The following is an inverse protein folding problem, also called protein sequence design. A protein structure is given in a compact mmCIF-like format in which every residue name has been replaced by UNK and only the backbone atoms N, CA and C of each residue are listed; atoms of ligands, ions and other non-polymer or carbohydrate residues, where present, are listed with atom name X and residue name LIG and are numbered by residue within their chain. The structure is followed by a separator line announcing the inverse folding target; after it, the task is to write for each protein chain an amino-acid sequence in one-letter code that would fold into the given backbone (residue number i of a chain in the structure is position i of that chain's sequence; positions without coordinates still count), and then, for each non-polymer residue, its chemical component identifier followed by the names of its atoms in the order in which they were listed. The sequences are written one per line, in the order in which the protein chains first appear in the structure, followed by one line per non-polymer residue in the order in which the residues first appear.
data_IF_618460112869
#
_entry.id   IF_618460112869
#
_cell.length_a   1.000
_cell.length_b   1.000
_cell.length_c   1.000
_cell.angle_alpha   90.00
_cell.angle_beta   90.00
_cell.angle_gamma   90.00
#
_symmetry.space_group_name_H-M   'P 1'
#
loop_
_entity.id
_entity.type
_entity.pdbx_description
1 polymer ?
#
# COMPACT_ATOMS: atom_id res chain seq x y z
N UNK A 1 1.48 -7.16 12.30
CA UNK A 1 0.15 -8.12 12.45
C UNK A 1 0.68 -9.28 13.55
N UNK A 2 -0.20 -10.17 14.57
CA UNK A 2 1.01 -11.07 15.34
C UNK A 2 1.05 -12.55 14.51
N UNK A 3 2.39 -12.74 14.71
CA UNK A 3 2.56 -14.14 14.31
C UNK A 3 1.81 -15.01 13.78
N UNK A 4 0.58 -15.56 14.82
CA UNK A 4 -0.28 -16.10 15.10
C UNK A 4 -1.25 -15.71 14.19
N UNK A 5 -1.76 -15.03 13.70
CA UNK A 5 -2.87 -14.26 13.07
C UNK A 5 -2.07 -14.79 11.20
N UNK A 6 -0.69 -14.62 11.24
CA UNK A 6 -0.10 -14.68 10.13
C UNK A 6 -0.06 -15.96 10.07
N UNK A 7 0.22 -17.20 10.93
CA UNK A 7 -0.02 -18.59 11.18
C UNK A 7 -0.92 -18.92 10.24
N UNK A 8 -2.24 -18.27 10.86
CA UNK A 8 -3.51 -18.60 10.56
C UNK A 8 -4.00 -18.38 9.71
N UNK A 9 -4.06 -17.76 9.01
CA UNK A 9 -4.22 -16.86 7.72
C UNK A 9 -2.94 -17.53 6.61
N UNK A 10 -1.82 -18.01 6.92
CA UNK A 10 -1.16 -19.02 6.00
C UNK A 10 -1.79 -20.17 5.67
N UNK A 11 -1.82 -20.60 7.24
CA UNK A 11 -2.44 -22.37 7.45
C UNK A 11 -3.47 -22.28 6.77
N UNK A 12 -4.42 -21.64 6.78
CA UNK A 12 -6.15 -21.68 6.44
C UNK A 12 -5.67 -21.66 4.55
N UNK A 13 -5.02 -20.86 4.39
CA UNK A 13 -4.34 -20.78 2.67
C UNK A 13 -4.43 -21.69 1.89
N UNK A 14 -2.91 -22.40 2.64
CA UNK A 14 -2.24 -23.55 2.11
C UNK A 14 -3.62 -24.66 1.77
N UNK A 15 -4.34 -24.94 3.41
CA UNK A 15 -4.98 -25.99 4.35
C UNK A 15 -6.11 -26.16 2.57
N UNK A 16 -7.04 -24.94 2.66
CA UNK A 16 -7.95 -24.71 1.40
C UNK A 16 -7.22 -25.22 0.06
N UNK A 17 -6.35 -25.05 -0.25
CA UNK A 17 -5.55 -25.26 -1.60
C UNK A 17 -5.12 -26.57 -1.31
N UNK A 18 -4.49 -27.07 -0.61
CA UNK A 18 -4.79 -28.65 -0.15
C UNK A 18 -5.88 -29.22 -0.45
N UNK A 19 -7.19 -28.66 -0.11
CA UNK A 19 -8.56 -29.26 0.08
C UNK A 19 -8.80 -29.27 -1.72
N UNK A 20 -8.82 -28.28 -2.12
CA UNK A 20 -9.12 -27.48 -3.87
C UNK A 20 -7.98 -28.91 -4.25
N UNK A 21 -7.08 -29.33 -4.59
CA UNK A 21 -5.80 -30.24 -5.41
C UNK A 21 -6.63 -31.13 -4.83
N UNK A 22 -6.96 -31.98 -3.77
CA UNK A 22 -7.60 -33.07 -3.76
C UNK A 22 -8.98 -33.68 -4.06
N UNK A 23 -9.82 -32.62 -4.57
CA UNK A 23 -10.89 -32.42 -4.99
C UNK A 23 -11.13 -32.31 -6.54
N UNK A 24 -10.01 -32.11 -7.01
CA UNK A 24 -10.01 -32.19 -8.51
C UNK A 24 -8.40 -33.24 -9.37
N UNK A 25 -7.67 -33.72 -8.59
CA UNK A 25 -6.43 -34.38 -9.32
C UNK A 25 -6.53 -35.82 -8.54
N UNK A 26 -6.95 -36.85 -8.96
CA UNK A 26 -6.93 -38.24 -8.22
C UNK A 26 -5.70 -38.63 -8.13
N UNK A 27 -4.10 -38.06 -8.77
CA UNK A 27 -2.77 -38.02 -8.12
C UNK A 27 -2.63 -37.67 -6.81
N UNK A 28 -3.14 -36.48 -6.66
CA UNK A 28 -3.39 -35.90 -5.24
C UNK A 28 -4.16 -36.43 -3.89
N UNK A 29 -5.43 -37.30 -4.37
CA UNK A 29 -6.10 -37.96 -3.50
C UNK A 29 -5.27 -39.28 -3.20
N UNK A 30 -4.39 -39.98 -3.98
CA UNK A 30 -3.36 -40.67 -3.41
C UNK A 30 -2.92 -40.45 -2.45
N UNK A 31 -2.00 -39.37 -2.61
CA UNK A 31 -1.17 -39.02 -1.77
C UNK A 31 -1.18 -37.78 -1.01
N UNK A 32 -2.85 -38.08 -0.80
CA UNK A 32 -3.52 -37.27 0.59
C UNK A 32 -2.43 -36.93 1.51
N UNK A 33 -1.98 -37.48 2.38
CA UNK A 33 -0.41 -37.32 3.48
C UNK A 33 0.33 -36.13 3.01
N UNK A 34 0.68 -36.17 1.64
CA UNK A 34 1.93 -35.56 1.51
C UNK A 34 1.09 -34.02 0.76
N UNK A 35 0.24 -34.29 0.32
CA UNK A 35 -0.75 -33.06 -0.03
C UNK A 35 -0.54 -32.01 1.40
N UNK A 36 -0.85 -32.74 1.98
CA UNK A 36 -0.96 -31.72 3.40
C UNK A 36 0.18 -31.79 4.01
N UNK A 37 1.22 -32.61 3.91
CA UNK A 37 2.73 -32.41 4.82
C UNK A 37 3.05 -31.15 4.16
N UNK A 38 3.16 -30.99 2.56
CA UNK A 38 3.92 -29.55 1.49
C UNK A 38 2.96 -28.58 2.41
N UNK A 39 1.65 -28.73 2.12
CA UNK A 39 1.11 -27.53 2.42
C UNK A 39 0.99 -27.09 4.02
N UNK A 40 1.36 -28.06 4.87
CA UNK A 40 2.06 -27.72 6.55
C UNK A 40 2.93 -26.88 6.56
N UNK A 41 4.41 -27.75 5.70
CA UNK A 41 5.56 -27.26 5.74
C UNK A 41 5.54 -25.68 5.10
N UNK A 42 5.33 -25.49 3.63
CA UNK A 42 5.15 -24.18 3.08
C UNK A 42 5.09 -23.38 4.34
N UNK A 43 3.75 -23.04 4.94
CA UNK A 43 3.02 -22.60 6.03
C UNK A 43 4.25 -21.71 7.15
N UNK A 44 4.78 -23.55 7.71
CA UNK A 44 6.05 -23.08 8.66
C UNK A 44 7.07 -22.61 8.04
N UNK A 45 7.43 -22.85 6.71
CA UNK A 45 8.35 -21.63 6.47
C UNK A 45 7.84 -20.81 6.07
N UNK A 46 7.19 -19.94 5.50
CA UNK A 46 6.23 -18.69 5.26
C UNK A 46 6.42 -18.16 7.23
N UNK A 47 6.29 -18.66 8.20
CA UNK A 47 5.94 -18.28 9.45
C UNK A 47 7.32 -18.14 10.41
N UNK A 48 8.12 -18.75 10.18
CA UNK A 48 9.33 -19.25 10.35
C UNK A 48 10.10 -18.19 10.01
N UNK A 49 9.75 -17.74 8.66
CA UNK A 49 10.86 -16.56 7.86
C UNK A 49 10.39 -15.22 8.68
N UNK A 50 9.03 -15.05 8.65
CA UNK A 50 8.30 -14.26 9.20
C UNK A 50 8.77 -13.75 10.98
N UNK A 51 9.08 -15.15 11.22
CA UNK A 51 9.62 -14.83 12.91
C UNK A 51 10.98 -14.08 12.85
N UNK A 52 11.84 -15.13 12.20
CA UNK A 52 13.53 -14.97 11.59
C UNK A 52 13.54 -13.16 11.35
N UNK A 53 12.55 -13.10 10.01
CA UNK A 53 12.76 -10.94 10.02
C UNK A 53 12.81 -10.21 10.93
N UNK A 54 12.39 -10.60 11.97
CA UNK A 54 11.82 -9.92 13.24
C UNK A 54 13.26 -9.48 14.06
N UNK A 55 14.73 -10.74 13.92
CA UNK A 55 15.87 -10.57 14.42
C UNK A 55 17.01 -10.33 13.71
N UNK A 56 16.37 -10.59 12.47
CA UNK A 56 17.90 -10.41 10.87
C UNK A 56 17.06 -9.34 10.30
N UNK A 57 17.63 -8.40 10.42
CA UNK A 57 17.14 -7.07 9.06
C UNK A 57 18.54 -6.65 8.22
N UNK A 58 18.80 -7.92 7.13
CA UNK A 58 19.57 -8.24 6.20
C UNK A 58 18.93 -8.22 5.22
N UNK A 59 19.44 -7.43 3.99
CA UNK A 59 18.76 -7.26 2.98
C UNK A 59 18.04 -8.96 2.40
N UNK A 60 19.01 -9.90 2.26
CA UNK A 60 18.52 -11.32 2.15
C UNK A 60 17.50 -12.05 2.37
N UNK A 61 16.49 -11.22 3.90
CA UNK A 61 15.76 -11.79 5.09
C UNK A 61 14.83 -11.16 4.52
N UNK A 62 14.92 -9.72 3.96
CA UNK A 62 13.82 -9.09 3.40
C UNK A 62 13.36 -9.56 1.60
N UNK A 63 14.12 -9.85 1.32
CA UNK A 63 14.28 -10.52 -0.23
C UNK A 63 13.25 -11.61 -0.17
N UNK A 64 13.93 -12.26 0.96
CA UNK A 64 13.01 -14.14 0.88
C UNK A 64 11.71 -13.85 1.51
N UNK A 65 11.45 -12.93 2.74
CA UNK A 65 10.37 -12.44 3.03
C UNK A 65 9.24 -12.20 1.97
N UNK A 66 9.43 -10.92 0.91
CA UNK A 66 8.77 -10.54 -0.27
C UNK A 66 8.61 -11.78 -0.96
N UNK A 67 9.29 -12.47 -1.50
CA UNK A 67 8.73 -13.56 -2.38
C UNK A 67 7.67 -14.50 -1.22
N UNK A 68 7.79 -14.84 -0.07
CA UNK A 68 7.12 -15.41 0.75
C UNK A 68 5.45 -14.79 0.83
N UNK A 69 5.84 -13.41 0.93
CA UNK A 69 4.39 -12.50 0.67
C UNK A 69 3.26 -12.76 -0.81
N UNK A 70 4.47 -12.98 -1.61
CA UNK A 70 4.00 -12.96 -3.28
C UNK A 70 3.04 -14.44 -3.20
N UNK A 71 3.94 -15.80 -2.93
CA UNK A 71 3.61 -16.79 -2.71
C UNK A 71 1.94 -16.97 -1.99
N UNK A 72 2.05 -16.12 -0.41
CA UNK A 72 1.20 -16.50 0.60
C UNK A 72 -0.38 -15.20 -0.53
N UNK A 73 -0.06 -13.72 -0.76
CA UNK A 73 -0.67 -13.66 -2.12
C UNK A 73 -2.01 -14.03 -2.76
N UNK A 74 -0.28 -15.03 -3.75
CA UNK A 74 -1.48 -15.91 -5.06
C UNK A 74 -1.96 -16.69 -4.18
N UNK A 75 -1.98 -17.18 -3.38
CA UNK A 75 -2.76 -17.88 -2.33
C UNK A 75 -3.98 -17.61 -2.02
N UNK A 76 -3.71 -16.70 -0.77
CA UNK A 76 -5.01 -15.71 -0.61
C UNK A 76 -5.68 -15.26 -1.61
N UNK A 77 -5.51 -14.60 -3.10
CA UNK A 77 -5.94 -14.28 -3.75
C UNK A 77 -6.96 -15.13 -4.60
N UNK A 78 -6.17 -16.53 -5.06
CA UNK A 78 -6.39 -17.57 -5.25
C UNK A 78 -7.68 -17.97 -4.56
N UNK A 79 -8.23 -18.10 -3.08
CA UNK A 79 -9.04 -18.52 -2.61
C UNK A 79 -10.44 -18.25 -2.70
N UNK A 80 -10.61 -16.65 -2.64
CA UNK A 80 -11.85 -16.21 -2.81
C UNK A 80 -12.79 -16.87 -3.62
N UNK A 81 -12.29 -16.27 -5.36
CA UNK A 81 -13.04 -17.00 -6.11
C UNK A 81 -12.81 -18.47 -5.91
N UNK A 82 -11.99 -19.37 -5.52
CA UNK A 82 -11.87 -20.99 -5.74
C UNK A 82 -12.96 -21.21 -4.28
N UNK A 83 -13.26 -20.61 -3.38
CA UNK A 83 -14.63 -20.79 -2.19
C UNK A 83 -15.82 -20.59 -3.26
N UNK A 84 -15.76 -19.45 -4.13
CA UNK A 84 -16.98 -18.96 -5.01
C UNK A 84 -17.25 -19.95 -5.84
N UNK A 85 -16.43 -20.80 -6.46
CA UNK A 85 -16.67 -21.46 -7.59
C UNK A 85 -17.26 -22.86 -6.89
N UNK A 86 -16.49 -22.97 -5.69
CA UNK A 86 -17.56 -24.64 -4.96
C UNK A 86 -18.21 -24.28 -4.10
N UNK A 87 -18.69 -23.03 -3.94
CA UNK A 87 -20.32 -22.83 -3.12
C UNK A 87 -21.10 -22.72 -4.40
N UNK A 88 -20.87 -21.99 -5.89
CA UNK A 88 -21.59 -21.96 -6.71
C UNK A 88 -22.09 -23.37 -7.38
N UNK A 89 -20.78 -24.41 -7.38
CA UNK A 89 -20.88 -25.99 -8.27
C UNK A 89 -21.52 -26.42 -7.22
N UNK A 90 -21.59 -26.34 -5.46
CA UNK A 90 -22.87 -27.10 -4.81
C UNK A 90 -23.97 -26.39 -4.92
N UNK A 91 -24.05 -25.44 -5.38
CA UNK A 91 -25.69 -24.72 -5.55
C UNK A 91 -26.35 -24.79 -6.68
N UNK A 92 -25.55 -25.02 -7.47
CA UNK A 92 -25.75 -25.97 -8.81
C UNK A 92 -26.82 -27.11 -8.37
N UNK A 93 -25.57 -28.22 -8.24
CA UNK A 93 -25.95 -29.83 -8.01
C UNK A 93 -26.94 -29.58 -7.57
N UNK A 94 -26.69 -29.38 -5.79
CA UNK A 94 -28.67 -28.82 -5.75
C UNK A 94 -29.82 -28.58 -6.44
N UNK A 95 -29.83 -27.82 -7.33
CA UNK A 95 -30.70 -27.41 -8.19
C UNK A 95 -31.05 -27.99 -9.08
N UNK A 96 -30.14 -29.09 -9.36
CA UNK A 96 -29.74 -30.66 -10.59
C UNK A 96 -30.03 -31.98 -9.97
N UNK A 97 -29.78 -31.67 -8.27
CA UNK A 97 -31.08 -33.32 -7.77
C UNK A 97 -32.04 -33.47 -7.77
N UNK A 98 -32.17 -31.60 -7.46
CA UNK A 98 -33.69 -31.57 -7.11
C UNK A 98 -34.75 -31.97 -8.59
N UNK A 99 -34.43 -31.85 -9.72
CA UNK A 99 -34.88 -32.24 -10.58
C UNK A 99 -34.08 -33.77 -11.03
N UNK A 100 -34.78 -34.73 -11.17
CA UNK A 100 -34.95 -35.90 -10.90
C UNK A 100 -34.55 -36.33 -12.71
N UNK A 101 -33.53 -36.99 -12.41
CA UNK A 101 -33.28 -37.48 -14.08
C UNK A 101 -34.05 -38.99 -14.25
N UNK A 102 -34.94 -39.46 -15.61
CA UNK A 102 -35.32 -40.43 -15.56
C UNK A 102 -34.88 -41.72 -15.31
N UNK A 103 -34.84 -42.60 -14.74
CA UNK A 103 -33.97 -43.79 -14.56
C UNK A 103 -34.12 -44.49 -15.96
N UNK A 104 -32.98 -44.28 -16.24
CA UNK A 104 -32.61 -45.62 -17.38
C UNK A 104 -31.31 -44.28 -18.17
N UNK A 105 -29.89 -44.98 -17.61
CA UNK A 105 -28.76 -44.63 -18.43
C UNK A 105 -27.77 -45.47 -18.42
N UNK A 106 -27.44 -46.63 -18.83
CA UNK A 106 -26.40 -47.37 -18.89
C UNK A 106 -24.40 -47.01 -18.77
N UNK A 107 -23.55 -47.50 -17.85
CA UNK A 107 -22.51 -47.92 -17.60
C UNK A 107 -21.72 -46.82 -17.73
N UNK A 108 -20.76 -46.76 -16.60
CA UNK A 108 -19.98 -45.98 -15.79
C UNK A 108 -18.30 -46.34 -16.57
N UNK A 109 -18.13 -45.52 -17.50
CA UNK A 109 -16.33 -45.35 -18.13
C UNK A 109 -16.47 -44.08 -17.61
N UNK A 110 -14.95 -43.99 -17.18
CA UNK A 110 -14.28 -43.00 -16.25
C UNK A 110 -14.39 -41.68 -17.24
N UNK A 111 -15.71 -40.96 -17.67
CA UNK A 111 -15.68 -39.54 -18.03
C UNK A 111 -15.90 -38.73 -16.61
N UNK A 112 -15.08 -37.68 -16.60
CA UNK A 112 -15.19 -36.38 -15.99
C UNK A 112 -16.12 -36.36 -15.62
N UNK A 113 -17.29 -36.04 -14.61
CA UNK A 113 -18.01 -36.00 -14.43
C UNK A 113 -18.22 -34.14 -15.02
N UNK A 114 -19.76 -33.95 -15.35
CA UNK A 114 -19.64 -32.49 -15.59
C UNK A 114 -19.70 -31.36 -14.57
N UNK A 115 -20.17 -31.60 -13.90
CA UNK A 115 -19.69 -31.08 -12.27
C UNK A 115 -17.81 -31.00 -11.97
N UNK A 116 -17.51 -31.97 -12.15
CA UNK A 116 -15.78 -32.21 -12.10
C UNK A 116 -15.24 -31.34 -13.61
N UNK A 117 -15.65 -31.40 -13.86
CA UNK A 117 -15.17 -30.43 -15.67
C UNK A 117 -15.53 -29.30 -15.27
N UNK A 118 -16.39 -28.78 -14.76
CA UNK A 118 -17.03 -27.35 -14.89
C UNK A 118 -15.85 -26.71 -13.56
N UNK A 119 -15.70 -27.58 -12.02
CA UNK A 119 -14.97 -27.30 -11.19
C UNK A 119 -13.50 -27.11 -11.69
N UNK A 120 -12.82 -28.04 -12.31
CA UNK A 120 -11.52 -27.93 -13.01
C UNK A 120 -11.42 -26.96 -13.93
N UNK A 121 -12.41 -26.60 -14.61
CA UNK A 121 -12.26 -25.30 -15.80
C UNK A 121 -12.05 -24.21 -14.69
N UNK A 122 -13.30 -23.88 -13.91
CA UNK A 122 -12.82 -22.86 -13.06
C UNK A 122 -11.49 -22.62 -12.24
N UNK A 123 -11.53 -23.51 -11.55
CA UNK A 123 -10.20 -23.38 -10.78
C UNK A 123 -8.92 -23.11 -11.73
N UNK A 124 -8.89 -23.45 -12.71
CA UNK A 124 -8.18 -22.85 -13.97
C UNK A 124 -7.75 -22.01 -14.18
N UNK A 125 -8.85 -21.16 -14.78
CA UNK A 125 -9.67 -20.09 -15.11
C UNK A 125 -9.22 -19.02 -13.96
N UNK A 126 -9.69 -19.43 -13.18
CA UNK A 126 -9.08 -18.21 -11.87
C UNK A 126 -7.93 -18.39 -11.73
N UNK A 127 -7.02 -19.18 -11.11
CA UNK A 127 -5.25 -19.34 -11.47
C UNK A 127 -5.01 -18.81 -12.29
N UNK A 128 -5.02 -19.11 -13.78
CA UNK A 128 -4.47 -18.09 -14.73
C UNK A 128 -4.73 -16.60 -14.75
N UNK A 129 -6.22 -16.39 -14.24
CA UNK A 129 -6.39 -15.07 -14.14
C UNK A 129 -5.75 -14.32 -13.47
N UNK A 130 -5.75 -14.30 -11.95
CA UNK A 130 -4.77 -14.02 -11.22
C UNK A 130 -3.53 -14.22 -10.94
N UNK A 131 -3.19 -15.21 -11.51
CA UNK A 131 -1.52 -15.34 -11.69
C UNK A 131 -1.04 -14.20 -12.75
N UNK A 132 -1.78 -14.44 -13.83
CA UNK A 132 -1.97 -13.38 -14.99
C UNK A 132 -1.56 -12.27 -14.37
N UNK A 133 -3.01 -11.22 -13.82
CA UNK A 133 -3.44 -9.99 -13.53
C UNK A 133 -2.18 -9.96 -12.12
N UNK A 134 -1.19 -10.47 -10.96
CA UNK A 134 -0.30 -10.29 -10.77
C UNK A 134 0.86 -10.32 -11.22
N UNK A 135 1.48 -11.25 -12.23
CA UNK A 135 2.73 -11.01 -13.26
C UNK A 135 2.90 -10.02 -13.95
N UNK A 136 1.71 -9.66 -14.33
CA UNK A 136 1.24 -8.05 -15.20
C UNK A 136 1.71 -6.81 -14.03
N UNK A 137 0.79 -7.23 -12.96
CA UNK A 137 1.48 -5.84 -11.71
C UNK A 137 2.67 -5.74 -11.31
N UNK A 138 3.35 -7.04 -11.66
CA UNK A 138 5.12 -7.25 -11.31
C UNK A 138 5.90 -6.43 -12.49
N UNK A 139 5.50 -6.35 -13.87
CA UNK A 139 6.37 -6.76 -14.66
C UNK A 139 5.68 -4.92 -15.50
N UNK A 140 4.98 -5.02 -15.66
CA UNK A 140 3.94 -3.46 -16.00
C UNK A 140 3.41 -2.28 -14.88
N UNK A 141 2.34 -2.91 -14.10
CA UNK A 141 1.20 -1.83 -13.35
C UNK A 141 2.45 -1.44 -12.25
N UNK A 142 3.63 -2.23 -11.53
CA UNK A 142 4.51 -1.48 -10.58
C UNK A 142 5.33 -0.40 -11.36
N UNK A 143 5.30 -0.18 -12.86
CA UNK A 143 5.92 0.45 -13.77
C UNK A 143 4.84 1.69 -14.66
N UNK A 144 3.62 1.64 -14.41
CA UNK A 144 2.66 2.36 -15.02
C UNK A 144 2.55 3.50 -13.98
N UNK A 145 3.54 4.58 -14.02
CA UNK A 145 3.26 5.50 -12.68
C UNK A 145 2.70 6.23 -13.76
N UNK A 146 1.44 7.40 -12.91
CA UNK A 146 0.64 8.75 -12.89
C UNK A 146 0.41 9.82 -11.96
N UNK A 147 0.30 10.90 -13.20
CA UNK A 147 0.25 12.43 -12.45
C UNK A 147 -1.10 12.62 -12.47
N UNK A 148 -1.50 12.83 -11.69
CA UNK A 148 -2.95 12.84 -10.46
C UNK A 148 -2.98 14.00 -10.33
N UNK A 149 -3.87 15.27 -11.03
CA UNK A 149 -4.09 16.66 -10.67
C UNK A 149 -5.36 16.96 -10.12
N UNK A 150 -5.29 17.58 -9.26
CA UNK A 150 -6.05 17.44 -8.25
C UNK A 150 -6.77 19.57 -7.65
N UNK A 151 -7.14 20.00 -8.45
CA UNK A 151 -7.87 21.00 -7.63
C UNK A 151 -8.12 21.11 -6.75
N UNK A 152 -7.70 22.00 -5.52
CA UNK A 152 -7.84 22.02 -4.32
C UNK A 152 -8.29 23.57 -3.75
N UNK A 153 -9.67 23.99 -3.38
CA UNK A 153 -10.12 25.30 -2.61
C UNK A 153 -9.57 24.80 -1.22
N UNK A 154 -8.74 26.00 -1.32
CA UNK A 154 -8.41 25.78 0.31
C UNK A 154 -8.82 27.41 0.89
N UNK A 155 -9.56 27.56 1.96
CA UNK A 155 -10.27 28.24 2.75
C UNK A 155 -9.09 28.79 3.24
N UNK A 156 -8.93 30.66 2.63
CA UNK A 156 -8.39 31.52 4.00
C UNK A 156 -6.88 31.54 2.82
N UNK A 157 -6.74 30.84 1.65
CA UNK A 157 -5.36 30.67 0.60
C UNK A 157 -5.24 32.07 0.18
N UNK A 158 -4.01 32.46 0.39
CA UNK A 158 -3.67 33.65 -0.44
C UNK A 158 -3.71 33.75 -1.67
N UNK A 159 -4.22 34.86 -2.11
CA UNK A 159 -4.61 35.26 -3.36
C UNK A 159 -3.24 34.96 -4.43
N UNK A 160 -1.99 35.42 -3.95
CA UNK A 160 -0.52 35.95 -4.24
C UNK A 160 -0.52 34.39 -4.78
N UNK A 161 -0.54 33.23 -4.05
CA UNK A 161 -0.49 31.84 -4.19
C UNK A 161 -1.13 31.00 -4.73
N UNK A 162 -2.92 31.77 -5.57
CA UNK A 162 -3.30 31.21 -6.70
C UNK A 162 -3.03 30.44 -7.21
N UNK A 163 -3.28 28.77 -7.65
CA UNK A 163 -2.40 27.97 -8.33
C UNK A 163 -1.17 27.55 -7.92
N UNK A 164 -0.79 27.63 -6.83
CA UNK A 164 0.16 27.11 -6.14
C UNK A 164 0.72 25.55 -6.20
N UNK A 165 1.93 25.44 -6.81
CA UNK A 165 1.75 23.31 -7.31
C UNK A 165 2.11 23.02 -6.14
N UNK A 166 1.64 21.70 -5.37
CA UNK A 166 2.79 20.88 -4.34
C UNK A 166 2.55 19.90 -5.13
N UNK A 167 3.54 19.48 -5.44
CA UNK A 167 4.00 17.61 -6.08
C UNK A 167 3.81 16.72 -4.59
N UNK A 168 3.16 16.31 -4.60
CA UNK A 168 3.13 15.01 -3.20
C UNK A 168 3.79 13.84 -4.18
N UNK A 169 4.48 12.86 -3.71
CA UNK A 169 4.98 11.72 -3.93
C UNK A 169 4.85 11.04 -2.03
N UNK A 170 4.32 9.64 -1.82
CA UNK A 170 4.23 9.01 -0.78
C UNK A 170 4.39 7.54 -0.67
N UNK A 171 5.05 6.83 0.01
CA UNK A 171 5.34 5.53 0.16
C UNK A 171 5.82 5.25 -1.00
N UNK A 172 7.26 5.40 -1.13
CA UNK A 172 8.18 5.36 -1.70
C UNK A 172 9.11 3.94 -1.64
N UNK A 173 9.00 3.40 -0.84
CA UNK A 173 10.08 2.13 0.02
C UNK A 173 10.91 2.26 -1.25
N UNK A 174 11.85 2.96 -0.67
CA UNK A 174 13.23 2.83 -1.45
C UNK A 174 14.19 1.41 -1.17
N UNK A 175 14.27 0.42 -1.65
CA UNK A 175 14.82 -0.46 -1.27
C UNK A 175 15.15 -1.98 -2.34
N UNK A 176 14.47 -3.33 -1.95
CA UNK A 176 14.90 -3.95 -3.10
C UNK A 176 14.11 -4.06 -4.35
N UNK A 177 12.80 -3.37 -4.65
CA UNK A 177 12.11 -3.25 -6.01
C UNK A 177 12.36 -1.49 -6.17
N UNK A 178 12.59 -0.80 -5.44
CA UNK A 178 12.18 0.57 -6.01
C UNK A 178 14.07 1.14 -5.59
N UNK A 179 14.70 1.21 -6.96
CA UNK A 179 15.78 1.96 -7.41
C UNK A 179 16.21 2.90 -8.00
N UNK A 180 17.20 3.64 -8.89
CA UNK A 180 17.41 4.52 -9.50
C UNK A 180 16.48 4.14 -10.55
N UNK A 181 16.27 3.44 -11.42
CA UNK A 181 15.10 3.61 -12.42
C UNK A 181 13.56 3.54 -12.25
N UNK A 182 13.17 2.90 -11.07
CA UNK A 182 12.23 3.47 -10.40
C UNK A 182 12.34 4.77 -10.19
N UNK A 183 12.96 5.19 -9.27
CA UNK A 183 12.44 6.80 -8.90
C UNK A 183 12.80 7.75 -10.15
N UNK A 184 13.74 7.40 -10.82
CA UNK A 184 14.35 8.05 -12.25
C UNK A 184 12.52 8.28 -13.02
N UNK A 185 12.33 7.57 -12.97
CA UNK A 185 11.03 7.22 -14.18
C UNK A 185 9.30 7.97 -13.42
N UNK A 186 9.77 7.61 -12.12
CA UNK A 186 8.36 8.56 -11.49
C UNK A 186 8.61 10.20 -10.98
N UNK A 187 10.27 10.15 -10.68
CA UNK A 187 10.66 11.61 -10.56
C UNK A 187 10.44 12.82 -11.85
N UNK A 188 10.65 12.19 -13.01
CA UNK A 188 10.74 12.47 -14.32
C UNK A 188 9.39 12.99 -14.24
N UNK A 189 8.28 12.66 -13.68
CA UNK A 189 6.66 12.82 -13.55
C UNK A 189 6.63 14.06 -12.64
N UNK A 190 7.22 14.18 -11.40
CA UNK A 190 7.45 14.97 -10.57
C UNK A 190 7.91 16.26 -11.13
N UNK A 191 8.90 16.50 -11.75
CA UNK A 191 9.73 17.69 -12.56
C UNK A 191 8.61 18.25 -13.66
N UNK A 192 7.99 17.08 -14.42
CA UNK A 192 7.22 17.49 -15.30
C UNK A 192 5.83 18.37 -14.42
N UNK A 193 5.28 18.06 -13.56
CA UNK A 193 4.53 18.94 -12.93
C UNK A 193 4.89 20.01 -12.41
N UNK A 194 6.10 20.74 -12.61
CA UNK A 194 6.66 22.11 -12.58
C UNK A 194 5.97 22.51 -10.71
N UNK A 195 7.02 21.84 -10.01
CA UNK A 195 6.08 21.69 -8.44
C UNK A 195 6.78 23.37 -7.87
N UNK A 196 6.05 23.86 -6.97
CA UNK A 196 6.92 25.07 -6.25
C UNK A 196 6.72 24.73 -4.95
N UNK A 197 6.48 23.75 -4.82
CA UNK A 197 7.07 22.85 -3.02
C UNK A 197 6.89 21.01 -3.49
N UNK A 198 7.83 20.11 -3.43
CA UNK A 198 7.80 18.57 -3.24
C UNK A 198 7.68 18.05 -1.59
N UNK A 199 6.66 17.58 -1.71
CA UNK A 199 6.25 16.43 -0.50
C UNK A 199 6.26 15.40 -0.37
N UNK A 200 7.09 14.71 0.36
CA UNK A 200 6.75 13.42 0.69
C UNK A 200 6.44 13.00 1.85
N UNK A 201 5.57 11.95 1.86
CA UNK A 201 4.30 11.83 3.20
C UNK A 201 4.79 10.67 3.97
N UNK A 202 5.78 10.18 4.19
CA UNK A 202 6.01 8.90 4.97
C UNK A 202 6.11 7.76 4.14
N UNK A 203 6.69 6.45 4.72
CA UNK A 203 7.22 5.28 3.64
C UNK A 203 8.54 5.34 2.84
N UNK A 204 9.30 6.06 3.01
CA UNK A 204 10.27 6.86 2.21
C UNK A 204 11.33 5.65 1.67
N UNK A 205 11.83 4.77 2.91
CA UNK A 205 12.68 3.54 3.01
C UNK A 205 11.78 2.21 2.62
N UNK A 206 11.36 0.82 2.56
CA UNK A 206 11.03 0.05 3.25
C UNK A 206 11.40 -0.80 4.45
N UNK A 207 13.27 -1.10 4.26
CA UNK A 207 13.38 -1.82 5.65
C UNK A 207 15.11 -1.13 6.01
N UNK A 208 15.34 -0.96 5.17
CA UNK A 208 16.94 0.16 5.37
C UNK A 208 17.81 1.38 5.37
N UNK A 209 17.91 1.98 5.93
CA UNK A 209 18.01 3.39 5.83
C UNK A 209 18.87 3.31 4.67
N UNK A 210 19.78 2.82 4.59
CA UNK A 210 21.15 3.20 3.88
C UNK A 210 20.41 3.63 2.51
N UNK A 211 19.14 3.03 2.07
CA UNK A 211 18.53 3.49 0.59
C UNK A 211 18.32 4.95 0.68
N UNK A 212 18.21 5.60 1.82
CA UNK A 212 17.31 7.01 1.54
C UNK A 212 18.35 7.86 0.93
N UNK A 213 19.35 7.75 0.68
CA UNK A 213 19.95 9.19 0.31
C UNK A 213 19.76 8.96 -1.71
N UNK A 214 19.04 7.45 -1.94
CA UNK A 214 18.55 7.83 -3.24
C UNK A 214 17.74 8.71 -3.98
N UNK A 215 16.50 8.64 -2.61
CA UNK A 215 15.43 9.59 -2.64
C UNK A 215 15.69 10.65 -2.49
N UNK A 216 16.66 11.01 -1.61
CA UNK A 216 17.39 12.79 -1.26
C UNK A 216 17.86 12.95 -2.31
N UNK A 217 18.56 12.47 -3.13
CA UNK A 217 19.07 13.10 -4.30
C UNK A 217 17.62 13.77 -5.21
N UNK A 218 16.88 12.62 -5.53
CA UNK A 218 15.65 13.35 -6.03
C UNK A 218 14.72 14.56 -6.03
N UNK A 219 14.68 14.06 -4.24
CA UNK A 219 13.87 15.25 -4.10
C UNK A 219 14.20 16.47 -4.14
N UNK A 220 15.35 17.12 -3.64
CA UNK A 220 16.38 18.04 -4.21
C UNK A 220 16.98 18.38 -5.32
N UNK A 221 16.69 17.44 -6.70
CA UNK A 221 16.84 17.27 -7.98
C UNK A 221 15.78 17.55 -8.70
N UNK A 222 14.25 17.42 -8.13
CA UNK A 222 12.76 17.92 -8.59
C UNK A 222 12.55 19.29 -9.10
N UNK A 223 13.70 20.65 -8.51
CA UNK A 223 13.91 21.75 -8.98
C UNK A 223 12.26 22.62 -8.41
N UNK A 224 11.64 22.46 -7.44
CA UNK A 224 10.55 23.27 -6.57
C UNK A 224 11.61 24.45 -5.70
N UNK A 225 10.71 25.56 -6.45
CA UNK A 225 11.48 26.46 -5.51
C UNK A 225 11.42 26.50 -4.05
N UNK A 226 10.68 26.18 -3.89
CA UNK A 226 10.40 25.86 -2.27
C UNK A 226 10.71 25.26 -1.46
N UNK A 227 11.48 23.93 -2.70
CA UNK A 227 12.07 23.10 -1.60
C UNK A 227 11.10 21.68 -1.24
N UNK A 228 12.08 20.62 -0.90
CA UNK A 228 11.40 19.46 -0.19
C UNK A 228 11.47 19.46 1.25
N UNK A 229 10.09 18.41 1.02
CA UNK A 229 9.78 18.44 2.81
C UNK A 229 9.52 17.05 3.13
N UNK A 230 9.51 16.65 4.35
CA UNK A 230 9.05 15.06 4.05
C UNK A 230 8.80 15.04 5.94
N UNK A 231 7.84 13.93 6.07
CA UNK A 231 7.47 13.25 6.58
C UNK A 231 7.75 11.92 7.25
N UNK A 232 8.13 11.38 8.57
CA UNK A 232 8.24 9.68 8.34
C UNK A 232 7.18 8.87 8.27
N UNK A 233 6.59 7.73 7.47
CA UNK A 233 6.06 6.76 7.91
C UNK A 233 6.28 5.32 8.66
N UNK A 234 5.59 4.55 8.89
CA UNK A 234 5.63 3.02 10.15
C UNK A 234 6.66 2.55 9.53
N UNK A 235 7.30 2.23 7.84
CA UNK A 235 7.95 1.60 7.08
C UNK A 235 9.67 2.37 8.03
N UNK A 236 9.41 3.83 7.98
CA UNK A 236 11.14 4.25 8.31
C UNK A 236 11.27 4.39 9.51
N UNK A 237 10.08 4.28 10.60
CA UNK A 237 10.32 3.70 11.67
C UNK A 237 11.02 2.11 11.97
N UNK A 238 10.53 0.98 11.01
CA UNK A 238 11.08 -0.52 11.04
C UNK A 238 12.49 -0.24 10.25
N UNK A 239 12.75 0.46 10.00
CA UNK A 239 14.38 0.53 9.33
C UNK A 239 15.22 0.99 10.45
N UNK A 240 14.32 2.14 11.34
CA UNK A 240 15.32 2.47 12.25
C UNK A 240 15.33 4.12 12.33
N UNK A 241 14.20 4.57 12.34
CA UNK A 241 13.41 6.22 12.53
C UNK A 241 14.61 7.63 13.04
N UNK A 242 15.31 7.01 13.59
CA UNK A 242 16.63 7.70 13.91
C UNK A 242 17.33 8.31 12.80
N UNK A 243 17.96 6.99 12.68
CA UNK A 243 18.53 7.17 11.53
C UNK A 243 18.07 7.45 9.86
N UNK A 244 16.99 6.54 9.53
CA UNK A 244 16.67 7.37 8.34
C UNK A 244 16.53 9.20 8.47
N UNK A 245 15.76 9.87 10.06
CA UNK A 245 15.84 11.21 10.09
C UNK A 245 17.51 11.81 10.11
N UNK A 246 18.55 11.12 10.39
CA UNK A 246 19.76 11.54 10.50
C UNK A 246 20.20 11.90 8.96
N UNK A 247 20.27 10.76 8.65
CA UNK A 247 19.82 10.79 6.81
C UNK A 247 19.62 11.73 5.95
N UNK A 248 18.15 12.35 6.19
CA UNK A 248 17.42 13.34 5.60
C UNK A 248 18.14 14.79 5.97
N UNK A 249 18.32 15.04 7.46
CA UNK A 249 18.86 16.08 7.83
C UNK A 249 20.30 16.16 7.22
N UNK A 250 20.85 15.37 7.23
CA UNK A 250 21.93 15.64 6.82
C UNK A 250 22.40 16.28 4.94
N UNK A 251 21.61 15.36 4.72
CA UNK A 251 21.09 15.50 3.19
C UNK A 251 20.48 17.12 3.00
N UNK A 252 20.28 17.92 3.89
CA UNK A 252 19.41 19.09 3.90
C UNK A 252 18.08 19.07 3.17
N UNK A 253 17.07 18.03 3.39
CA UNK A 253 16.02 17.53 2.93
C UNK A 253 15.07 17.94 4.30
N UNK A 254 14.16 18.82 3.82
CA UNK A 254 13.20 19.21 5.50
C UNK A 254 12.64 18.68 5.75
N UNK A 255 12.99 17.73 6.96
CA UNK A 255 12.12 16.35 7.78
C UNK A 255 11.07 17.31 8.94
N UNK A 256 9.76 17.30 8.42
CA UNK A 256 8.96 18.01 9.77
C UNK A 256 8.75 16.64 10.21
N UNK A 257 9.12 17.04 11.60
CA UNK A 257 8.86 16.01 12.95
C UNK A 257 8.23 16.03 13.96
N UNK A 258 6.74 16.53 13.94
CA UNK A 258 5.83 17.06 15.01
C UNK A 258 6.33 18.72 14.73
N UNK A 259 7.06 18.99 13.42
CA UNK A 259 7.14 20.54 13.35
C UNK A 259 6.75 21.31 12.30
N UNK A 260 6.09 22.76 11.91
CA UNK A 260 6.04 23.63 10.92
C UNK A 260 6.76 24.22 10.63
N UNK A 261 6.22 24.68 9.26
CA UNK A 261 7.31 25.79 8.66
C UNK A 261 6.27 26.46 7.89
N UNK A 262 6.86 28.35 8.05
CA UNK A 262 5.90 29.07 7.32
C UNK A 262 6.41 29.79 6.09
N UNK A 263 5.94 28.89 5.33
CA UNK A 263 6.14 28.99 3.47
C UNK A 263 5.49 30.75 2.99
N UNK A 264 6.23 31.33 1.93
CA UNK A 264 6.14 32.28 1.30
C UNK A 264 5.23 33.30 2.37
N UNK A 265 6.14 33.47 3.23
CA UNK A 265 5.63 34.80 4.16
C UNK A 265 5.03 36.27 3.64
N UNK A 266 5.93 36.49 3.31
CA UNK A 266 5.56 37.71 2.17
C UNK A 266 4.09 37.83 1.08
N UNK A 267 4.02 36.38 0.48
CA UNK A 267 2.73 36.20 -0.55
C UNK A 267 1.75 36.41 0.23
N UNK A 268 0.99 37.56 0.40
CA UNK A 268 -0.95 37.51 1.66
C UNK A 268 -0.39 36.99 2.71
N UNK A 269 0.92 36.73 3.36
CA UNK A 269 0.40 36.14 4.48
C UNK A 269 1.45 34.50 4.50
N UNK A 270 1.09 33.79 3.43
CA UNK A 270 1.59 32.60 2.88
C UNK A 270 0.91 31.58 3.76
N UNK A 271 1.67 30.59 3.84
CA UNK A 271 0.96 29.20 4.76
C UNK A 271 1.41 28.15 5.72
N UNK A 272 1.06 27.90 6.43
CA UNK A 272 1.57 26.77 7.53
C UNK A 272 1.96 25.58 6.91
N UNK A 273 3.02 24.73 6.56
CA UNK A 273 3.38 23.32 6.06
C UNK A 273 3.47 22.77 7.43
N UNK A 274 2.81 21.80 7.97
CA UNK A 274 3.15 20.93 9.09
C UNK A 274 3.78 19.59 9.15
N UNK A 275 4.06 19.06 9.97
CA UNK A 275 4.39 17.57 9.57
C UNK A 275 4.54 16.96 10.78
N UNK A 276 3.91 15.65 11.43
CA UNK A 276 3.39 15.08 12.53
C UNK A 276 4.00 13.36 12.36
N UNK A 277 4.76 13.18 13.22
CA UNK A 277 5.38 11.91 13.51
C UNK A 277 4.73 10.46 13.28
N UNK A 278 4.81 9.62 12.86
CA UNK A 278 3.89 8.64 12.42
C UNK A 278 3.17 7.80 13.53
N UNK A 279 1.63 7.27 13.89
CA UNK A 279 0.73 7.02 14.68
C UNK A 279 1.67 5.57 15.09
N UNK A 280 2.49 4.82 14.54
CA UNK A 280 3.15 3.49 15.10
C UNK A 280 4.34 4.25 15.71
N UNK A 281 4.63 5.57 16.06
CA UNK A 281 5.30 5.97 17.37
C UNK A 281 4.59 6.22 18.78
N UNK A 282 3.67 6.51 18.39
CA UNK A 282 2.65 5.69 20.00
C UNK A 282 2.79 4.59 20.15
N UNK A 283 2.74 3.14 19.60
CA UNK A 283 2.69 2.16 19.91
C UNK A 283 4.32 1.42 19.93
N UNK A 284 5.36 1.75 19.22
CA UNK A 284 6.45 1.59 19.49
C UNK A 284 7.54 1.84 20.58
N UNK A 285 6.99 3.02 21.42
CA UNK A 285 7.73 3.88 22.31
C UNK A 285 9.08 3.75 21.42
N UNK A 286 9.45 4.12 20.29
CA UNK A 286 10.52 4.86 19.54
C UNK A 286 11.57 6.16 20.51
N UNK A 287 12.65 5.61 21.15
CA UNK A 287 13.05 7.05 21.39
C UNK A 287 13.42 7.96 20.82
N UNK A 288 12.66 9.17 21.22
CA UNK A 288 12.48 10.44 20.14
C UNK A 288 11.71 10.42 19.11
N UNK A 289 10.80 9.62 19.11
CA UNK A 289 9.20 9.43 18.47
C UNK A 289 8.06 8.98 19.00
N UNK A 290 7.75 9.71 19.69
CA UNK A 290 6.81 9.77 20.35
C UNK A 290 5.28 9.48 19.90
N UNK A 291 5.11 9.64 18.40
CA UNK A 291 3.63 9.51 17.62
C UNK A 291 3.49 11.04 17.44
N UNK A 292 2.43 11.49 16.37
CA UNK A 292 2.03 12.29 15.97
C UNK A 292 1.46 13.88 17.21
N UNK A 293 1.68 14.83 17.27
CA UNK A 293 1.47 15.35 18.29
C UNK A 293 1.02 17.06 16.75
N UNK A 294 0.08 17.53 16.85
CA UNK A 294 -0.10 18.88 15.87
C UNK A 294 -0.37 20.00 16.79
N UNK A 295 -0.47 19.80 17.82
CA UNK A 295 -0.29 21.06 19.15
C UNK A 295 1.74 21.26 19.28
N UNK A 296 2.36 20.72 18.99
CA UNK A 296 4.26 20.75 18.56
C UNK A 296 4.15 21.61 17.14
N UNK A 297 3.65 20.68 16.32
CA UNK A 297 3.87 21.13 15.32
C UNK A 297 3.18 22.37 14.86
N UNK A 298 2.50 22.91 15.41
CA UNK A 298 1.97 24.25 15.22
C UNK A 298 2.56 25.10 15.96
N UNK A 299 3.36 25.00 16.93
CA UNK A 299 3.92 26.30 17.95
C UNK A 299 4.99 26.99 17.21
N UNK A 300 4.51 28.07 17.65
CA UNK A 300 5.63 29.45 17.07
C UNK A 300 4.86 30.02 15.31
N UNK A 301 3.73 29.48 15.16
CA UNK A 301 3.05 29.64 14.03
C UNK A 301 2.09 30.48 14.04
N UNK A 302 1.94 31.28 12.77
CA UNK A 302 0.62 31.69 12.75
C UNK A 302 -0.80 31.41 13.18
N UNK A 303 -1.68 32.15 14.24
CA UNK A 303 -3.12 31.20 13.62
C UNK A 303 -3.91 31.25 12.87
N UNK A 304 -3.77 32.98 11.75
CA UNK A 304 -4.65 32.73 11.09
C UNK A 304 -4.39 32.58 9.00
N UNK A 305 -3.14 31.88 9.30
CA UNK A 305 -2.57 31.28 8.15
C UNK A 305 -3.13 29.93 8.03
N UNK A 306 -3.69 29.70 6.24
CA UNK A 306 -4.12 28.27 6.27
C UNK A 306 -3.16 27.36 6.54
N UNK A 307 -3.67 26.06 6.74
CA UNK A 307 -2.60 24.80 7.44
C UNK A 307 -2.63 23.95 6.34
N UNK A 308 -1.55 23.25 5.65
CA UNK A 308 -1.16 21.88 5.20
C UNK A 308 -0.60 20.96 5.88
N UNK A 309 -1.16 19.84 6.28
CA UNK A 309 -0.20 19.14 6.92
C UNK A 309 -0.07 17.59 6.64
N UNK A 310 1.04 17.15 6.98
CA UNK A 310 1.67 16.10 6.60
C UNK A 310 1.63 15.00 6.97
N UNK A 311 1.27 14.08 7.02
CA UNK A 311 1.16 12.57 8.14
C UNK A 311 0.80 11.45 7.28
N UNK A 312 1.74 10.79 7.48
CA UNK A 312 1.53 9.71 6.43
C UNK A 312 0.59 8.51 6.76
N UNK A 313 -0.31 8.30 7.58
CA UNK A 313 -1.51 7.58 7.98
C UNK A 313 -2.93 8.31 7.73
N UNK A 314 -3.43 8.03 7.19
CA UNK A 314 -5.18 8.91 7.07
C UNK A 314 -5.59 8.72 8.18
N UNK A 315 -5.62 7.64 8.91
CA UNK A 315 -6.43 7.73 10.44
C UNK A 315 -6.33 9.03 10.67
N UNK A 316 -5.05 9.96 11.43
CA UNK A 316 -4.92 10.91 11.88
C UNK A 316 -5.84 11.77 11.44
N UNK A 317 -6.44 12.16 10.34
CA UNK A 317 -7.53 12.90 10.27
C UNK A 317 -8.25 12.97 11.08
N UNK A 318 -8.92 11.70 11.55
CA UNK A 318 -10.31 12.12 12.90
C UNK A 318 -9.43 13.24 13.68
N UNK A 319 -8.32 13.11 14.13
CA UNK A 319 -7.56 13.94 15.26
C UNK A 319 -7.51 15.47 14.93
N UNK A 320 -6.83 16.05 13.44
CA UNK A 320 -6.61 16.55 12.07
C UNK A 320 -7.61 17.71 12.14
N UNK A 321 -8.50 17.13 11.40
CA UNK A 321 -9.59 18.00 11.41
C UNK A 321 -10.67 18.64 11.96
N UNK A 322 -11.03 19.93 11.47
CA UNK A 322 -11.42 21.14 11.63
C UNK A 322 -9.93 22.25 12.83
N UNK A 323 -9.09 21.60 12.29
CA UNK A 323 -7.81 22.15 12.89
C UNK A 323 -6.44 22.81 11.61
N UNK A 324 -7.07 21.70 10.69
CA UNK A 324 -5.96 21.91 9.40
C UNK A 324 -7.01 22.25 8.38
N UNK A 325 -6.60 22.86 6.78
CA UNK A 325 -7.29 23.30 5.83
C UNK A 325 -7.59 21.55 4.94
N UNK A 326 -6.09 21.48 4.64
CA UNK A 326 -5.53 19.89 3.54
C UNK A 326 -5.04 19.13 4.82
N UNK A 327 -4.98 17.89 4.81
CA UNK A 327 -3.67 17.02 5.20
C UNK A 327 -4.01 16.06 4.29
N UNK A 328 -2.59 15.56 3.79
CA UNK A 328 -1.80 15.43 2.84
C UNK A 328 -0.84 13.86 3.49
N UNK A 329 -2.10 12.64 3.03
CA UNK A 329 -1.84 11.24 3.55
C UNK A 329 -1.37 10.19 2.31
N UNK A 330 -0.67 9.18 2.69
CA UNK A 330 -0.19 8.12 1.86
C UNK A 330 -0.96 6.57 2.80
N UNK A 331 -0.21 5.38 2.87
CA UNK A 331 -0.53 4.37 3.82
C UNK A 331 -1.48 3.06 2.72
N UNK A 332 -1.77 3.61 2.31
CA UNK A 332 -3.10 3.22 1.85
C UNK A 332 -2.75 1.99 0.08
N UNK A 333 -1.58 2.68 -0.20
CA UNK A 333 -1.20 2.20 -1.76
C UNK A 333 -2.43 2.19 -2.50
N UNK A 334 -3.34 2.53 -2.05
CA UNK A 334 -4.82 2.83 -3.35
C UNK A 334 -5.07 1.57 -3.03
N UNK A 335 -4.74 0.42 -1.92
CA UNK A 335 -5.24 -0.88 -2.17
C UNK A 335 -4.63 -2.31 -3.17
N UNK A 336 -3.57 -1.32 -3.54
CA UNK A 336 -2.04 -2.12 -4.41
C UNK A 336 -2.60 -2.80 -5.61
N UNK A 337 -3.37 -4.22 -4.80
CA UNK A 337 -4.12 -5.19 -6.11
C UNK A 337 -5.57 -5.19 -5.76
N UNK A 338 -5.59 -5.08 -6.84
CA UNK A 338 -7.44 -4.82 -6.78
C UNK A 338 -7.59 -5.32 -8.04
N UNK A 339 -8.73 -6.79 -8.12
CA UNK A 339 -8.62 -7.98 -8.99
C UNK A 339 -10.18 -7.55 -9.36
N UNK A 340 -10.52 -6.18 -9.53
CA UNK A 340 -12.01 -5.84 -9.98
C UNK A 340 -12.96 -5.94 -8.76
N UNK A 341 -12.01 -5.92 -7.62
CA UNK A 341 -13.12 -5.08 -6.33
C UNK A 341 -12.24 -5.04 -5.45
N UNK A 342 -12.25 -3.50 -4.61
CA UNK A 342 -11.70 -2.84 -3.88
C UNK A 342 -11.72 -3.67 -2.71
N UNK A 343 -10.69 -4.43 -1.81
CA UNK A 343 -10.67 -5.28 -1.09
C UNK A 343 -10.43 -4.08 0.33
N UNK A 344 -9.33 -3.09 -0.25
CA UNK A 344 -9.23 -2.46 0.97
C UNK A 344 -10.15 -1.39 1.73
N UNK A 345 -11.58 -1.41 0.71
CA UNK A 345 -12.50 -0.37 1.44
C UNK A 345 -13.52 -1.42 2.38
N UNK A 346 -12.88 -2.61 2.46
CA UNK A 346 -14.04 -3.44 3.42
C UNK A 346 -13.16 -3.20 5.01
N UNK A 347 -11.93 -2.70 5.13
CA UNK A 347 -11.27 -2.79 6.22
C UNK A 347 -10.66 -1.28 6.47
N UNK A 348 -10.88 -0.45 5.89
CA UNK A 348 -10.33 0.89 6.02
C UNK A 348 -11.29 1.87 5.34
N UNK A 349 -11.03 3.28 6.30
CA UNK A 349 -11.87 3.82 6.04
C UNK A 349 -11.84 5.10 4.99
N UNK A 350 -10.41 5.47 4.61
CA UNK A 350 -9.67 5.95 3.74
C UNK A 350 -8.67 5.16 3.17
N UNK A 351 -9.17 5.05 1.36
CA UNK A 351 -8.07 4.16 0.73
C UNK A 351 -7.54 5.18 -0.04
N UNK A 352 -8.12 5.91 -1.18
CA UNK A 352 -7.35 7.02 -2.38
C UNK A 352 -8.46 8.14 -2.29
N UNK A 353 -7.76 8.79 -2.58
CA UNK A 353 -7.91 10.59 -3.18
C UNK A 353 -8.81 11.71 -2.54
N UNK A 354 -9.47 12.15 -2.52
CA UNK A 354 -10.30 13.22 -1.42
C UNK A 354 -11.27 12.83 -0.68
N UNK A 355 -11.34 13.30 0.66
CA UNK A 355 -12.24 13.50 1.69
C UNK A 355 -12.56 14.28 2.26
N UNK A 356 -13.68 14.98 2.31
CA UNK A 356 -14.37 16.24 3.22
C UNK A 356 -14.98 15.88 4.38
N UNK A 357 -13.95 16.60 5.94
CA UNK A 357 -15.02 16.61 6.77
C UNK A 357 -14.43 17.86 7.73
N UNK A 358 -15.27 18.42 8.49
CA UNK A 358 -15.45 19.49 9.19
C UNK A 358 -14.67 20.56 8.90
N UNK A 359 -14.73 20.53 7.54
CA UNK A 359 -14.30 22.16 7.03
C UNK A 359 -12.77 21.40 6.39
N UNK A 360 -12.43 20.59 6.73
CA UNK A 360 -10.77 20.12 5.91
C UNK A 360 -10.80 18.98 4.83
N UNK A 361 -9.93 19.22 4.29
CA UNK A 361 -9.58 18.17 3.03
C UNK A 361 -8.84 17.38 3.36
N UNK A 362 -8.62 15.88 3.38
CA UNK A 362 -7.66 14.79 3.22
C UNK A 362 -7.61 14.38 1.99
N UNK A 363 -6.05 14.24 1.15
CA UNK A 363 -5.97 13.83 0.22
C UNK A 363 -5.18 12.49 0.41
N UNK A 364 -5.43 11.42 0.18
CA UNK A 364 -4.91 10.34 0.39
C UNK A 364 -4.29 9.67 -0.87
N UNK A 365 -3.01 9.70 -1.20
CA UNK A 365 -2.06 9.22 -1.89
C UNK A 365 -1.99 7.74 -2.22
N UNK A 366 -2.17 6.92 -3.94
CA UNK A 366 -2.35 5.46 -4.05
C UNK A 366 -0.56 5.23 -3.42
N UNK A 367 0.31 6.06 -3.44
CA UNK A 367 1.95 5.53 -3.27
C UNK A 367 2.38 5.43 -4.66
N UNK A 368 3.60 5.05 -4.29
CA UNK A 368 4.64 5.53 -5.39
C UNK A 368 5.05 3.82 -5.67
N UNK A 369 5.83 3.43 -4.79
CA UNK A 369 6.10 1.85 -4.41
C UNK A 369 5.20 0.87 -4.25
N UNK A 370 6.01 -0.43 -3.81
CA UNK A 370 5.47 -1.30 -3.25
C UNK A 370 5.68 -1.92 -2.47
N UNK A 371 4.84 -2.31 -1.16
CA UNK A 371 5.08 -3.16 -0.29
C UNK A 371 3.99 -4.60 -0.07
N UNK A 372 5.08 -5.36 0.20
CA UNK A 372 4.68 -6.77 0.37
C UNK A 372 5.02 -7.50 -0.98
N UNK A 373 4.03 -8.17 -1.59
CA UNK A 373 4.02 -8.58 -3.21
C UNK A 373 4.56 -7.52 -3.84
N UNK A 374 5.65 -7.61 -4.94
CA UNK A 374 6.38 -5.77 -5.77
C UNK A 374 5.00 -6.40 -6.83
N UNK A 375 4.07 -5.66 -6.73
CA UNK A 375 2.82 -6.29 -8.01
C UNK A 375 1.96 -4.70 -7.56
N UNK A 376 1.69 -4.31 -8.34
CA UNK A 376 -0.07 -3.19 -8.52
C UNK A 376 -0.87 -3.34 -9.77
N UNK A 377 -2.12 -3.59 -9.33
CA UNK A 377 -2.91 -4.31 -10.09
C UNK A 377 -4.16 -3.22 -9.90
N UNK A 378 -4.69 -2.46 -10.67
CA UNK A 378 -5.67 -1.42 -11.04
C UNK A 378 -5.40 -0.27 -9.60
N UNK A 379 -3.94 0.06 -9.63
CA UNK A 379 -3.98 0.54 -8.18
C UNK A 379 -2.19 1.33 -8.81
N UNK A 380 -2.29 1.92 -10.18
CA UNK A 380 -1.23 2.50 -10.55
C UNK A 380 -0.07 3.45 -9.50
N UNK A 381 1.12 3.26 -9.37
CA UNK A 381 1.32 4.14 -8.58
C UNK A 381 1.44 6.21 -9.14
N UNK A 382 1.03 7.03 -8.09
CA UNK A 382 0.51 8.00 -8.31
C UNK A 382 1.80 9.10 -7.90
N UNK A 383 2.25 10.32 -8.68
CA UNK A 383 2.29 11.67 -8.50
C UNK A 383 1.13 12.70 -8.38
N UNK A 384 0.84 12.59 -7.09
CA UNK A 384 -0.07 13.88 -6.89
C UNK A 384 0.18 15.08 -6.97
N UNK A 385 -0.14 16.14 -8.33
CA UNK A 385 0.20 17.14 -8.75
C UNK A 385 -1.07 17.90 -7.76
N UNK A 386 -1.06 18.58 -6.95
CA UNK A 386 -2.10 19.60 -6.08
C UNK A 386 -2.04 20.94 -6.33
N UNK A 387 -2.80 21.13 -7.19
CA UNK A 387 -3.01 22.75 -7.65
C UNK A 387 -3.86 23.71 -6.42
N UNK A 388 -3.46 24.42 -5.67
CA UNK A 388 -4.33 24.97 -4.23
C UNK A 388 -4.80 26.34 -4.96
N UNK A 389 -6.25 26.25 -4.59
CA UNK A 389 -6.97 27.85 -5.19
C UNK A 389 -7.23 28.36 -3.80
N UNK A 390 -7.04 29.81 -4.53
CA UNK A 390 -8.05 30.99 -3.35
C UNK A 390 -9.51 30.32 -3.63
N UNK A 391 -10.06 29.96 -2.56
CA UNK A 391 -11.10 29.68 -1.31
C UNK A 391 -11.85 30.76 -1.88
#
# INVERSE_FOLDING_TARGET
MRVLVFLLVSGGAHFLAARWLLAVSPWARERRRLVFRIAAALSLILATLRLLSRWFHTPFFHDILAIAMVELAIIVMSLAPLGLSLLASRAIARAFDAVKPPADTVAAEARVGRREAIERAAGVTIACTTTGALGWGMVRGRHSFTIEEVPIKVPGWPRALDGYVIAQVSDVHVGAFVRDRELDEGFELVRRARPDLVVATGDLVDNDAAFIDLLNARLLGAGARDGAYVVLGNHDHYAGAAKVAERIRRAKVGLLHNEGVHIRRGDGGGFALLGVDDLHGRKARSPGHPGPDLGRALAGLPPDIPRVLLAHQPPFFNESQGRVALQLSGHTHGGQINPGFRPAAAVMDFVAGRYDRAGSILYVNRGFGVTGPPARVAAAPEITKLVLLAG
#
